data_IF_240406624762
#
_entry.id   IF_240406624762
#
_cell.length_a   1.000
_cell.length_b   1.000
_cell.length_c   1.000
_cell.angle_alpha   90.00
_cell.angle_beta   90.00
_cell.angle_gamma   90.00
#
_symmetry.space_group_name_H-M   'P 1'
#
loop_
_entity.id
_entity.type
_entity.pdbx_description
1 polymer ?
#
# COMPACT_ATOMS: atom_id res chain seq x y z
N UNK A 1 6.28 7.68 13.94
CA UNK A 1 6.82 6.88 13.61
C UNK A 1 8.55 6.96 14.08
N UNK A 2 8.46 5.85 14.64
CA UNK A 2 10.25 5.55 15.02
C UNK A 2 11.03 6.21 13.75
N UNK A 3 12.28 6.53 14.21
CA UNK A 3 13.66 6.83 13.06
C UNK A 3 14.41 5.25 12.62
N UNK A 4 14.18 4.53 13.48
CA UNK A 4 14.29 3.34 13.73
C UNK A 4 13.63 2.18 11.47
N UNK A 5 12.27 2.68 12.40
CA UNK A 5 11.64 2.06 11.46
C UNK A 5 11.51 2.88 9.86
N UNK A 6 11.71 4.13 9.47
CA UNK A 6 12.26 4.64 8.24
C UNK A 6 13.52 3.86 8.16
N UNK A 7 14.69 4.04 8.62
CA UNK A 7 15.58 3.54 8.12
C UNK A 7 15.58 2.18 7.97
N UNK A 8 15.11 1.22 8.34
CA UNK A 8 14.64 -0.15 7.83
C UNK A 8 13.63 -0.20 5.99
N UNK A 9 13.00 1.05 6.18
CA UNK A 9 12.07 0.96 4.99
C UNK A 9 13.38 1.87 4.02
N UNK A 10 13.93 2.54 4.42
CA UNK A 10 15.00 3.17 3.52
C UNK A 10 15.85 2.40 2.98
N UNK A 11 16.51 0.89 3.66
CA UNK A 11 16.90 -0.11 3.29
C UNK A 11 16.08 -1.12 2.46
N UNK A 12 15.01 -1.63 2.38
CA UNK A 12 14.13 -2.08 1.57
C UNK A 12 13.81 -1.38 0.75
N UNK A 13 13.88 -0.05 0.21
CA UNK A 13 14.11 0.62 -1.01
C UNK A 13 14.98 0.31 -1.17
N UNK A 14 16.04 0.38 -0.73
CA UNK A 14 17.48 0.43 -1.48
C UNK A 14 17.72 -0.93 -2.29
N UNK A 15 17.21 -1.77 -1.59
CA UNK A 15 17.35 -3.22 -1.79
C UNK A 15 16.32 -3.49 -3.64
N UNK A 16 15.19 -2.74 -3.29
CA UNK A 16 14.46 -3.14 -4.25
C UNK A 16 15.21 -2.43 -5.77
N UNK A 17 15.43 -1.04 -5.16
CA UNK A 17 16.40 -0.46 -6.65
C UNK A 17 17.72 -1.18 -7.13
N UNK A 18 18.21 -1.69 -6.51
CA UNK A 18 19.15 -2.34 -6.53
C UNK A 18 18.73 -3.79 -7.44
N UNK A 19 17.45 -4.25 -7.09
CA UNK A 19 17.25 -5.48 -7.95
C UNK A 19 16.43 -4.84 -9.24
N UNK A 20 15.63 -3.78 -9.34
CA UNK A 20 15.56 -2.97 -10.82
C UNK A 20 16.44 -2.63 -11.56
N UNK A 21 18.04 -2.77 -10.88
CA UNK A 21 19.27 -2.55 -11.74
C UNK A 21 19.68 -4.04 -11.95
N UNK A 22 19.34 -5.00 -11.77
CA UNK A 22 19.72 -6.17 -11.62
C UNK A 22 18.90 -6.74 -13.36
N UNK A 23 17.69 -6.68 -12.44
CA UNK A 23 16.78 -7.28 -13.29
C UNK A 23 16.31 -6.55 -15.00
N UNK A 24 16.06 -4.85 -14.65
CA UNK A 24 15.96 -4.58 -16.29
C UNK A 24 17.59 -4.23 -16.81
N UNK A 25 18.84 -3.79 -15.90
CA UNK A 25 19.98 -3.50 -16.89
C UNK A 25 20.83 -4.49 -16.93
N UNK A 26 21.27 -5.43 -15.57
CA UNK A 26 22.45 -6.22 -15.61
C UNK A 26 21.40 -7.51 -15.55
N UNK A 27 20.50 -8.24 -16.44
CA UNK A 27 20.05 -9.20 -16.44
C UNK A 27 21.12 -9.96 -16.98
N UNK A 28 21.42 -10.13 -18.35
CA UNK A 28 22.39 -10.48 -19.43
C UNK A 28 23.74 -10.22 -18.86
N UNK A 29 24.13 -9.52 -18.02
CA UNK A 29 25.60 -9.42 -17.68
C UNK A 29 26.17 -10.27 -17.19
N UNK A 30 27.32 -10.92 -17.03
CA UNK A 30 28.34 -11.72 -16.16
C UNK A 30 27.51 -11.46 -14.50
N UNK A 31 27.41 -10.14 -13.55
CA UNK A 31 27.07 -9.94 -12.61
C UNK A 31 25.58 -10.48 -12.45
N UNK A 32 24.52 -10.05 -12.88
CA UNK A 32 23.07 -10.40 -13.11
C UNK A 32 23.08 -12.06 -12.99
N UNK A 33 23.28 -12.63 -13.91
CA UNK A 33 23.51 -14.06 -14.05
C UNK A 33 24.46 -14.90 -13.17
N UNK A 34 25.25 -14.09 -12.49
CA UNK A 34 25.86 -14.94 -11.36
C UNK A 34 24.97 -14.44 -9.78
N UNK A 35 23.88 -13.78 -9.55
CA UNK A 35 23.20 -13.13 -8.74
C UNK A 35 21.92 -13.97 -8.43
N UNK A 36 21.64 -13.93 -10.41
CA UNK A 36 20.39 -15.26 -10.18
C UNK A 36 20.69 -16.56 -10.33
N UNK A 37 21.77 -17.02 -10.60
CA UNK A 37 22.34 -18.20 -10.86
C UNK A 37 22.04 -18.82 -12.53
N UNK A 38 21.53 -18.01 -13.60
CA UNK A 38 21.55 -18.19 -15.04
C UNK A 38 22.43 -18.64 -15.67
N UNK A 39 21.86 -19.13 -16.60
CA UNK A 39 22.83 -19.24 -17.99
C UNK A 39 22.63 -18.17 -18.76
N UNK A 40 23.60 -18.13 -20.15
CA UNK A 40 23.74 -16.69 -20.43
C UNK A 40 22.22 -16.57 -21.70
N UNK A 41 22.24 -18.48 -21.93
CA UNK A 41 20.97 -18.60 -22.93
C UNK A 41 19.82 -18.50 -22.26
N UNK A 42 19.47 -18.51 -21.49
CA UNK A 42 18.01 -18.52 -20.44
C UNK A 42 18.06 -17.28 -20.41
N UNK A 43 19.18 -16.23 -19.73
CA UNK A 43 19.00 -14.80 -19.07
C UNK A 43 18.76 -14.31 -20.36
N UNK A 44 19.54 -14.49 -21.79
CA UNK A 44 18.76 -13.66 -23.28
C UNK A 44 17.12 -14.27 -23.63
N UNK A 45 16.58 -15.71 -23.18
CA UNK A 45 15.44 -16.04 -23.49
C UNK A 45 14.02 -15.65 -22.39
N UNK A 46 14.63 -14.70 -21.38
CA UNK A 46 13.95 -14.61 -20.39
C UNK A 46 14.29 -13.12 -19.84
N UNK A 47 15.03 -12.12 -20.75
CA UNK A 47 15.31 -10.88 -20.98
C UNK A 47 14.41 -9.88 -20.93
N UNK A 48 13.19 -9.98 -21.07
CA UNK A 48 11.78 -8.84 -21.23
C UNK A 48 11.11 -9.46 -19.72
N UNK A 49 10.98 -10.54 -19.84
CA UNK A 49 10.39 -11.01 -18.96
C UNK A 49 11.15 -10.52 -17.09
N UNK A 50 12.26 -10.50 -17.09
CA UNK A 50 13.11 -9.89 -16.08
C UNK A 50 12.91 -8.57 -15.79
N UNK A 51 12.89 -7.93 -17.40
CA UNK A 51 13.03 -6.47 -16.99
C UNK A 51 11.28 -6.34 -16.74
N UNK A 52 10.23 -6.67 -17.49
CA UNK A 52 9.03 -6.90 -16.24
C UNK A 52 9.18 -7.11 -14.85
N UNK A 53 9.80 -7.88 -14.34
CA UNK A 53 9.87 -8.08 -13.25
C UNK A 53 10.27 -7.35 -11.96
N UNK A 54 11.15 -6.76 -13.10
CA UNK A 54 11.61 -4.95 -12.40
C UNK A 54 11.55 -3.82 -12.40
N UNK A 55 10.57 -3.91 -13.59
CA UNK A 55 9.06 -2.81 -13.15
C UNK A 55 8.58 -2.43 -12.16
N UNK A 56 7.89 -4.05 -11.76
CA UNK A 56 7.14 -4.23 -10.70
C UNK A 56 7.57 -4.13 -9.13
N UNK A 57 9.23 -4.37 -8.98
CA UNK A 57 10.15 -3.99 -8.39
C UNK A 57 10.54 -2.27 -8.46
N UNK A 58 10.00 -1.63 -9.42
CA UNK A 58 10.38 -0.22 -9.77
C UNK A 58 9.14 0.57 -9.10
N UNK A 59 7.98 0.20 -9.39
CA UNK A 59 6.57 0.73 -8.82
C UNK A 59 6.42 0.35 -7.09
N UNK A 60 7.57 -0.84 -6.90
CA UNK A 60 7.39 -1.07 -5.11
C UNK A 60 8.52 0.35 -4.35
N UNK A 61 9.78 0.70 -5.47
CA UNK A 61 10.33 1.30 -4.83
C UNK A 61 10.19 2.54 -4.65
N UNK A 62 9.08 3.28 -6.44
CA UNK A 62 8.64 4.60 -5.94
C UNK A 62 7.64 4.37 -4.63
N UNK A 63 6.75 3.68 -4.92
CA UNK A 63 5.99 3.69 -3.83
C UNK A 63 6.55 3.70 -2.14
N UNK A 64 7.27 3.36 -2.05
CA UNK A 64 8.45 3.14 -0.71
C UNK A 64 8.69 4.68 -0.36
N UNK A 65 9.20 5.24 -2.08
CA UNK A 65 9.82 6.36 -1.67
C UNK A 65 8.82 7.56 -1.21
N UNK A 66 7.52 7.01 -2.33
CA UNK A 66 6.34 8.04 -2.07
C UNK A 66 6.19 7.94 -0.17
N UNK A 67 6.01 6.71 0.40
CA UNK A 67 5.36 6.81 2.12
C UNK A 67 6.76 7.48 2.94
N UNK A 68 7.57 7.31 2.40
CA UNK A 68 8.97 7.97 3.09
C UNK A 68 8.94 9.69 2.85
N UNK A 69 8.58 10.07 1.77
CA UNK A 69 8.34 12.00 1.90
C UNK A 69 7.20 12.14 2.09
N UNK A 70 5.57 11.50 2.00
CA UNK A 70 4.42 11.87 2.56
C UNK A 70 4.70 11.78 4.54
N UNK A 71 3.49 12.60 4.91
CA UNK A 71 3.41 13.08 6.44
C UNK A 71 2.17 12.26 6.71
N UNK A 72 1.99 12.56 7.96
CA UNK A 72 0.76 11.86 8.67
C UNK A 72 0.22 10.79 8.48
N UNK A 73 -1.28 10.61 8.12
CA UNK A 73 -1.75 9.32 7.94
C UNK A 73 -1.39 8.99 6.80
N UNK A 74 -1.42 9.56 5.42
CA UNK A 74 -1.16 9.38 4.65
C UNK A 74 0.24 8.35 4.43
N UNK A 75 1.35 9.09 4.83
CA UNK A 75 2.56 8.31 5.28
C UNK A 75 2.89 6.69 5.74
N UNK A 76 1.85 6.70 6.81
CA UNK A 76 1.61 5.50 7.58
C UNK A 76 0.75 4.49 7.00
N UNK A 77 -0.12 5.37 6.29
CA UNK A 77 -0.67 3.60 5.37
C UNK A 77 -0.36 3.42 4.27
N UNK A 78 0.90 4.19 3.32
CA UNK A 78 1.16 4.09 2.53
C UNK A 78 2.70 3.24 2.51
N UNK A 79 3.17 3.19 3.82
CA UNK A 79 4.21 2.59 4.00
C UNK A 79 3.77 1.03 4.60
N UNK A 80 2.67 0.78 5.40
CA UNK A 80 1.87 -0.61 5.52
C UNK A 80 1.95 -1.11 4.54
N UNK A 81 1.14 -0.54 3.08
CA UNK A 81 0.56 -1.08 2.38
C UNK A 81 2.06 -1.42 1.46
N UNK A 82 2.67 -0.83 1.13
CA UNK A 82 4.25 -1.56 0.37
C UNK A 82 4.72 -2.42 0.99
N UNK A 83 5.41 -1.96 2.13
CA UNK A 83 5.48 -3.16 2.92
C UNK A 83 4.72 -4.18 3.12
N UNK A 84 3.53 -4.37 3.56
CA UNK A 84 2.57 -5.81 3.41
C UNK A 84 2.52 -6.21 2.09
N UNK A 85 3.16 -5.40 0.81
CA UNK A 85 3.25 -5.79 -1.03
C UNK A 85 4.72 -6.60 -0.84
N UNK A 86 5.30 -5.82 -0.11
CA UNK A 86 7.43 -6.51 -0.44
C UNK A 86 7.25 -7.76 0.38
N UNK A 87 6.79 -8.10 1.60
CA UNK A 87 6.08 -9.12 2.42
C UNK A 87 5.70 -10.09 1.67
N UNK A 88 4.31 -9.98 1.43
CA UNK A 88 3.66 -10.96 0.11
C UNK A 88 4.55 -11.52 -0.85
N UNK A 89 5.21 -10.82 -1.71
CA UNK A 89 6.15 -10.97 -2.74
C UNK A 89 7.24 -11.69 -2.31
N UNK A 90 7.97 -11.21 -1.24
CA UNK A 90 8.58 -12.29 -0.61
C UNK A 90 8.41 -13.51 -0.26
N UNK A 91 8.13 -13.87 0.53
CA UNK A 91 7.00 -14.93 0.89
C UNK A 91 7.00 -16.35 -0.38
N UNK A 92 6.00 -15.08 -1.21
CA UNK A 92 5.46 -16.24 -2.47
C UNK A 92 7.26 -16.75 -3.25
N UNK A 93 7.93 -15.34 -3.67
CA UNK A 93 9.25 -15.90 -4.51
C UNK A 93 10.03 -16.91 -3.72
N UNK A 94 10.07 -16.81 -2.11
CA UNK A 94 10.58 -17.46 -1.22
C UNK A 94 10.69 -19.15 -1.30
N UNK A 95 8.75 -19.20 -1.32
CA UNK A 95 8.15 -20.45 -1.98
C UNK A 95 8.69 -21.10 -3.53
N UNK A 96 8.53 -20.32 -3.87
CA UNK A 96 8.36 -20.95 -5.35
C UNK A 96 9.88 -20.80 -6.44
N UNK A 97 10.65 -19.48 -5.81
CA UNK A 97 12.02 -19.30 -6.78
C UNK A 97 12.78 -19.74 -5.81
N UNK A 98 13.11 -18.82 -4.04
CA UNK A 98 14.62 -19.30 -4.12
C UNK A 98 14.77 -18.87 -2.09
N UNK A 99 14.77 -19.47 -1.38
CA UNK A 99 14.70 -19.52 -0.05
C UNK A 99 15.72 -17.90 0.12
N UNK A 100 16.56 -17.93 -0.26
CA UNK A 100 17.27 -16.67 -0.22
C UNK A 100 16.62 -14.92 -0.33
N UNK A 101 15.12 -15.16 -1.12
CA UNK A 101 14.28 -14.22 -1.29
C UNK A 101 13.63 -13.71 0.02
N UNK A 102 13.48 -14.49 0.95
CA UNK A 102 12.96 -14.84 2.82
C UNK A 102 13.75 -13.89 3.29
N UNK A 103 15.05 -14.30 3.17
CA UNK A 103 15.75 -13.03 3.62
C UNK A 103 16.23 -11.89 3.59
N UNK A 104 16.02 -11.04 2.12
CA UNK A 104 16.21 -10.43 1.73
C UNK A 104 15.17 -9.52 1.19
N UNK A 105 13.74 -10.05 1.17
CA UNK A 105 12.72 -9.24 0.86
C UNK A 105 12.10 -9.37 2.09
N UNK A 106 11.35 -10.60 2.70
CA UNK A 106 10.62 -11.25 3.35
C UNK A 106 11.16 -10.48 4.78
N UNK A 107 12.20 -10.77 5.45
CA UNK A 107 12.52 -10.77 6.41
C UNK A 107 12.56 -8.91 6.85
N UNK A 108 13.26 -7.94 6.04
CA UNK A 108 12.99 -6.77 6.20
C UNK A 108 12.00 -5.81 6.03
N UNK A 109 10.94 -6.72 5.65
CA UNK A 109 9.61 -5.86 5.24
C UNK A 109 8.62 -6.09 6.59
N UNK A 110 8.84 -7.24 7.05
CA UNK A 110 8.42 -8.28 8.07
C UNK A 110 8.54 -7.23 9.97
N UNK A 111 10.11 -6.90 9.58
CA UNK A 111 10.60 -6.16 10.83
C UNK A 111 10.24 -4.41 10.52
N UNK A 112 10.04 -3.81 9.38
CA UNK A 112 9.68 -2.68 9.10
C UNK A 112 8.02 -2.37 9.50
N UNK A 113 7.55 -3.51 9.04
CA UNK A 113 5.89 -3.46 9.45
C UNK A 113 5.94 -3.53 11.22
N UNK A 114 6.45 -4.67 11.99
CA UNK A 114 6.62 -4.67 12.84
C UNK A 114 6.85 -3.52 14.08
N UNK A 115 7.81 -2.48 13.18
CA UNK A 115 8.04 -1.48 13.81
C UNK A 115 7.56 0.12 14.05
N UNK A 116 6.80 -0.55 12.61
CA UNK A 116 5.59 1.09 11.81
C UNK A 116 4.40 0.77 12.98
N UNK A 117 3.83 -0.78 13.26
CA UNK A 117 3.17 -0.98 14.13
C UNK A 117 3.43 -1.08 15.74
N UNK A 118 4.63 -0.87 15.88
CA UNK A 118 5.31 -0.72 17.74
C UNK A 118 4.87 0.62 17.87
N UNK A 119 4.22 0.71 19.05
CA UNK A 119 4.15 2.08 19.42
C UNK A 119 5.37 2.63 19.85
N UNK A 120 5.76 3.51 19.22
CA UNK A 120 7.17 4.34 19.81
C UNK A 120 6.92 5.20 21.16
N UNK A 121 5.59 5.29 21.20
CA UNK A 121 4.90 5.71 22.49
C UNK A 121 3.70 5.33 22.46
N UNK A 122 3.01 5.27 24.36
CA UNK A 122 1.98 4.46 24.85
C UNK A 122 0.76 5.89 24.41
N UNK A 123 1.17 6.56 23.22
CA UNK A 123 -0.32 7.63 22.68
C UNK A 123 -0.48 6.96 21.39
N UNK A 124 -1.49 6.19 21.22
CA UNK A 124 -2.07 5.72 19.87
C UNK A 124 -3.43 5.12 21.06
N UNK A 125 -4.32 5.70 22.22
CA UNK A 125 -5.52 5.72 22.22
C UNK A 125 -6.05 6.19 21.00
N UNK A 126 -6.87 5.34 20.34
CA UNK A 126 -8.02 6.19 19.29
C UNK A 126 -8.76 7.19 20.21
N UNK A 127 -8.80 8.21 20.08
CA UNK A 127 -9.56 9.40 20.76
C UNK A 127 -10.86 8.75 20.62
N UNK A 128 -11.14 8.56 22.23
CA UNK A 128 -12.38 7.78 22.16
C UNK A 128 -13.41 8.53 21.75
N UNK A 129 -14.75 8.31 20.82
CA UNK A 129 -15.68 8.50 20.24
C UNK A 129 -16.11 9.53 21.62
N UNK A 130 -17.10 10.37 21.19
CA UNK A 130 -17.77 11.37 22.48
C UNK A 130 -18.81 9.93 22.69
N UNK A 131 -19.13 10.05 23.79
CA UNK A 131 -20.04 9.13 23.91
C UNK A 131 -21.34 9.52 22.84
N UNK A 132 -22.17 9.08 22.57
CA UNK A 132 -23.48 8.93 22.35
C UNK A 132 -24.45 9.87 23.30
N UNK A 133 -24.29 11.42 23.28
CA UNK A 133 -25.43 12.13 24.35
C UNK A 133 -24.82 13.48 23.94
N UNK A 134 -23.96 14.04 24.03
CA UNK A 134 -23.64 15.05 24.67
C UNK A 134 -23.04 15.97 22.98
N UNK A 135 -24.87 16.41 22.62
CA UNK A 135 -25.44 17.52 21.54
C UNK A 135 -25.88 18.09 22.51
N UNK A 136 -25.57 19.98 22.07
CA UNK A 136 -26.76 20.63 22.57
C UNK A 136 -28.05 20.09 22.19
N UNK A 137 -29.07 19.96 23.25
CA UNK A 137 -30.35 19.43 22.91
C UNK A 137 -31.16 21.01 22.12
N UNK A 138 -31.12 20.69 20.90
CA UNK A 138 -31.96 21.12 20.03
C UNK A 138 -33.71 20.77 20.73
N UNK A 139 -34.09 21.62 21.47
CA UNK A 139 -35.91 21.27 21.56
C UNK A 139 -36.58 21.36 20.65
N UNK A 140 -36.94 19.83 20.12
CA UNK A 140 -38.41 19.38 19.13
C UNK A 140 -39.19 20.53 19.09
N UNK A 141 -39.08 21.60 17.91
CA UNK A 141 -40.14 22.46 17.89
C UNK A 141 -41.56 21.83 17.01
N UNK A 142 -42.60 21.60 18.02
CA UNK A 142 -43.95 20.61 17.90
C UNK A 142 -44.78 21.91 17.16
N UNK A 143 -44.70 22.07 16.16
CA UNK A 143 -46.13 22.85 16.15
C UNK A 143 -46.61 22.28 14.83
N UNK A 144 -47.92 21.23 15.45
CA UNK A 144 -48.91 21.83 15.38
C UNK A 144 -49.90 21.75 13.88
N UNK A 145 -50.73 21.24 13.44
CA UNK A 145 -51.61 20.61 12.16
C UNK A 145 -52.33 22.16 12.06
N UNK A 146 -52.79 21.77 10.85
CA UNK A 146 -53.95 22.12 9.91
C UNK A 146 -53.51 22.98 8.27
N UNK A 147 -54.52 22.43 8.01
CA UNK A 147 -55.57 21.60 7.11
C UNK A 147 -55.46 22.05 5.02
N UNK A 148 -55.74 20.72 4.91
CA UNK A 148 -56.02 20.30 3.45
C UNK A 148 -57.35 21.54 3.03
N UNK A 149 -56.75 22.59 1.27
CA UNK A 149 -57.99 23.18 0.43
C UNK A 149 -57.24 22.53 -0.87
N UNK A 150 -58.52 21.93 -1.38
CA UNK A 150 -58.20 21.42 -2.86
C UNK A 150 -58.86 22.38 -3.84
N UNK A 151 -58.15 22.36 -4.96
CA UNK A 151 -58.53 22.75 -6.01
C UNK A 151 -56.82 22.79 -7.25
N UNK A 152 -56.71 22.15 -8.38
CA UNK A 152 -58.02 21.18 -8.79
C UNK A 152 -57.02 21.68 -10.57
N UNK A 153 -57.42 20.73 -11.06
CA UNK A 153 -57.11 20.64 -12.97
C UNK A 153 -55.89 20.40 -13.35
N UNK A 154 -56.29 19.01 -14.24
CA UNK A 154 -54.99 18.96 -15.05
C UNK A 154 -54.45 17.26 -15.61
N UNK A 155 -55.45 16.68 -16.40
CA UNK A 155 -55.12 15.70 -17.55
C UNK A 155 -54.17 16.08 -18.26
N UNK A 156 -53.03 15.10 -18.34
CA UNK A 156 -53.23 14.01 -19.51
C UNK A 156 -52.04 13.24 -19.89
N UNK A 157 -51.77 12.44 -20.58
CA UNK A 157 -50.81 11.31 -20.22
C UNK A 157 -50.16 10.95 -22.10
N UNK A 158 -48.98 10.77 -21.95
CA UNK A 158 -48.28 9.99 -23.49
C UNK A 158 -46.91 10.52 -23.06
N UNK A 159 -45.52 9.81 -23.98
CA UNK A 159 -45.46 8.18 -24.35
C UNK A 159 -44.21 8.26 -24.80
N UNK A 160 -43.89 6.83 -24.37
CA UNK A 160 -42.90 5.96 -24.81
C UNK A 160 -41.53 7.14 -25.76
N UNK A 161 -40.47 6.41 -24.90
CA UNK A 161 -39.65 6.12 -25.65
C UNK A 161 -38.30 5.39 -24.93
#
# INVERSE_FOLDING_TARGET
>A
MSIAANVVIGLVLVIHLYIVVLEMVLWTRPRGRAVFGTTPEYAEATKTLAANQGLYNGFLAAGLIWALLADGATAYQAKLFFLGCVLAAGLYGGATVGRRILFVQAAPAAVGLSWCCWPADGRHRPARAPAPGTGPHRPALRRAARPRQLAGAGRAPGGLS
#
